data_IF_159767327507
#
_entry.id   IF_159767327507
#
_cell.length_a   1.000
_cell.length_b   1.000
_cell.length_c   1.000
_cell.angle_alpha   90.00
_cell.angle_beta   90.00
_cell.angle_gamma   90.00
#
_symmetry.space_group_name_H-M   'P 1'
#
loop_
_entity.id
_entity.type
_entity.pdbx_description
1 polymer ?
#
# COMPACT_ATOMS: atom_id res chain seq x y z
N UNK A 1 6.47 30.76 -9.80
CA UNK A 1 5.36 29.77 -8.99
C UNK A 1 5.13 29.89 -7.38
N UNK A 2 4.44 31.53 -7.32
CA UNK A 2 3.76 31.67 -5.77
C UNK A 2 2.95 30.56 -5.46
N UNK A 3 2.85 29.31 -5.30
CA UNK A 3 2.07 28.60 -4.11
C UNK A 3 2.23 28.75 -2.67
N UNK A 4 2.80 29.77 -2.03
CA UNK A 4 2.45 29.66 -0.69
C UNK A 4 1.64 31.13 0.00
N UNK A 5 0.35 30.07 -0.24
CA UNK A 5 -0.36 31.23 0.56
C UNK A 5 -0.35 31.15 1.85
N UNK A 6 -0.48 32.55 2.50
CA UNK A 6 -0.95 32.86 4.18
C UNK A 6 -1.52 31.56 4.60
N UNK A 7 -0.94 31.33 6.06
CA UNK A 7 -1.61 30.26 6.87
C UNK A 7 -2.88 31.51 7.48
N UNK A 8 -4.07 30.37 7.07
CA UNK A 8 -5.31 30.76 7.72
C UNK A 8 -5.06 30.58 9.15
N UNK A 9 -5.32 31.51 9.84
CA UNK A 9 -4.63 31.35 11.38
C UNK A 9 -6.03 30.46 12.50
N UNK A 10 -6.70 29.78 11.74
CA UNK A 10 -8.09 29.10 12.33
C UNK A 10 -7.76 27.47 11.50
N UNK A 11 -6.89 26.97 11.27
CA UNK A 11 -7.13 25.72 11.65
C UNK A 11 -7.11 24.85 12.65
N UNK A 12 -8.50 24.39 12.67
CA UNK A 12 -8.63 23.21 13.71
C UNK A 12 -7.87 22.22 13.93
N UNK A 13 -7.47 21.89 15.28
CA UNK A 13 -6.23 20.77 15.57
C UNK A 13 -6.37 19.66 14.82
N UNK A 14 -5.62 19.93 13.72
CA UNK A 14 -4.95 18.09 13.30
C UNK A 14 -5.19 16.63 14.09
N UNK A 15 -5.49 16.48 14.80
CA UNK A 15 -6.04 15.41 15.85
C UNK A 15 -7.76 15.15 15.35
N UNK A 16 -8.44 16.51 15.28
CA UNK A 16 -10.06 15.56 15.36
C UNK A 16 -9.99 15.16 13.87
N UNK A 17 -9.51 15.64 12.64
CA UNK A 17 -9.75 15.20 11.43
C UNK A 17 -8.89 13.94 10.74
N UNK A 18 -8.02 13.85 11.44
CA UNK A 18 -7.04 12.56 11.28
C UNK A 18 -7.88 11.18 12.15
N UNK A 19 -8.17 11.65 13.33
CA UNK A 19 -9.29 10.47 14.16
C UNK A 19 -10.28 10.06 13.40
N UNK A 20 -11.31 11.42 13.03
CA UNK A 20 -12.56 11.00 12.60
C UNK A 20 -12.80 10.76 10.94
N UNK A 21 -11.91 11.48 9.95
CA UNK A 21 -11.95 11.11 8.82
C UNK A 21 -10.72 9.85 8.06
N UNK A 22 -9.79 10.47 8.46
CA UNK A 22 -8.45 9.80 7.79
C UNK A 22 -8.26 8.34 8.17
N UNK A 23 -8.13 7.92 9.65
CA UNK A 23 -8.09 6.46 10.05
C UNK A 23 -9.33 5.68 9.99
N UNK A 24 -10.75 6.21 10.20
CA UNK A 24 -12.29 5.17 9.44
C UNK A 24 -12.04 5.21 7.90
N UNK A 25 -11.36 6.18 7.26
CA UNK A 25 -11.26 5.78 5.72
C UNK A 25 -10.02 4.85 5.39
N UNK A 26 -8.83 4.81 5.99
CA UNK A 26 -7.93 3.66 5.83
C UNK A 26 -8.66 2.57 6.40
N UNK A 27 -9.71 2.46 7.36
CA UNK A 27 -9.57 1.49 7.64
C UNK A 27 -10.94 0.57 6.62
N UNK A 28 -11.72 1.04 6.19
CA UNK A 28 -13.21 0.56 6.06
C UNK A 28 -12.06 0.28 4.25
N UNK A 29 -11.41 1.35 3.56
CA UNK A 29 -10.20 0.94 2.67
C UNK A 29 -9.91 -0.47 2.51
N UNK A 30 -9.08 -0.97 3.85
CA UNK A 30 -8.36 -2.00 4.28
C UNK A 30 -9.48 -3.49 4.53
N UNK A 31 -10.80 -2.87 4.84
CA UNK A 31 -11.63 -3.31 5.07
C UNK A 31 -12.20 -4.32 3.58
N UNK A 32 -12.77 -3.38 2.55
CA UNK A 32 -12.71 -3.91 1.27
C UNK A 32 -11.48 -4.52 0.30
N UNK A 33 -10.47 -4.01 0.51
CA UNK A 33 -9.07 -4.55 -0.06
C UNK A 33 -8.93 -5.91 0.58
N UNK A 34 -9.04 -6.30 1.79
CA UNK A 34 -8.96 -7.47 2.24
C UNK A 34 -9.78 -8.73 1.76
N UNK A 35 -11.09 -8.04 2.16
CA UNK A 35 -12.37 -8.78 1.78
C UNK A 35 -12.34 -9.39 -0.04
N UNK A 36 -12.26 -8.26 -0.39
CA UNK A 36 -12.14 -8.70 -2.38
C UNK A 36 -10.63 -9.53 -2.63
N UNK A 37 -9.58 -9.21 -1.95
CA UNK A 37 -8.33 -10.02 -1.85
C UNK A 37 -8.77 -11.64 -1.75
N UNK A 38 -9.26 -11.95 -0.49
CA UNK A 38 -9.85 -12.87 0.37
C UNK A 38 -10.76 -14.01 -0.34
N UNK A 39 -11.83 -13.75 -1.18
CA UNK A 39 -13.05 -13.43 -1.63
C UNK A 39 -12.23 -14.12 -2.72
N UNK A 40 -11.66 -13.97 -4.08
CA UNK A 40 -11.39 -14.12 -5.33
C UNK A 40 -10.32 -15.15 -5.21
N UNK A 41 -9.12 -15.27 -4.20
CA UNK A 41 -8.18 -16.14 -3.58
C UNK A 41 -8.66 -17.79 -3.32
N UNK A 42 -10.18 -17.54 -3.22
CA UNK A 42 -10.36 -18.66 -2.73
C UNK A 42 -10.36 -18.71 -1.24
N UNK A 43 -9.64 -18.00 -0.61
CA UNK A 43 -9.78 -18.00 1.27
C UNK A 43 -10.72 -18.18 1.65
N UNK A 44 -11.46 -18.13 1.12
CA UNK A 44 -13.19 -17.90 1.73
C UNK A 44 -13.80 -18.71 1.65
N UNK A 45 -13.91 -18.87 -0.19
CA UNK A 45 -15.05 -19.56 -1.04
C UNK A 45 -14.56 -21.40 -0.88
N UNK A 46 -13.14 -21.34 -0.88
CA UNK A 46 -12.35 -22.75 -0.85
C UNK A 46 -12.54 -22.93 -2.01
N UNK A 47 -12.70 -22.18 -3.10
CA UNK A 47 -11.95 -22.40 -4.46
C UNK A 47 -11.70 -21.05 -5.37
N UNK A 48 -10.64 -21.15 -5.63
CA UNK A 48 -10.50 -19.17 -6.48
C UNK A 48 -11.19 -19.40 -7.46
N UNK A 49 -11.67 -17.83 -8.02
CA UNK A 49 -12.28 -17.12 -8.70
C UNK A 49 -11.15 -16.63 -9.49
N UNK A 50 -10.84 -17.49 -10.96
CA UNK A 50 -9.70 -16.81 -11.88
C UNK A 50 -10.50 -15.85 -12.73
N UNK A 51 -10.29 -15.21 -12.92
CA UNK A 51 -10.78 -13.70 -14.06
C UNK A 51 -10.18 -14.44 -15.31
N UNK A 52 -11.08 -14.17 -16.70
CA UNK A 52 -9.89 -14.40 -18.10
C UNK A 52 -8.64 -13.17 -17.79
N UNK A 53 -7.50 -13.81 -18.84
CA UNK A 53 -6.90 -12.59 -19.30
C UNK A 53 -6.97 -11.11 -19.81
N UNK A 54 -8.29 -11.01 -20.35
CA UNK A 54 -8.54 -9.90 -20.99
C UNK A 54 -9.28 -8.98 -19.92
N UNK A 55 -10.01 -10.29 -18.91
CA UNK A 55 -10.49 -9.25 -17.51
C UNK A 55 -9.31 -8.65 -16.61
N UNK A 56 -8.26 -9.31 -16.64
CA UNK A 56 -7.03 -9.18 -15.68
C UNK A 56 -6.31 -7.95 -16.71
N UNK A 57 -6.24 -8.00 -17.65
CA UNK A 57 -5.50 -6.58 -18.44
C UNK A 57 -6.29 -5.50 -17.97
N UNK A 58 -8.21 -5.35 -18.42
CA UNK A 58 -9.42 -4.29 -18.14
C UNK A 58 -8.78 -3.76 -16.37
N UNK A 59 -9.19 -4.89 -16.27
CA UNK A 59 -9.00 -4.33 -14.26
C UNK A 59 -7.72 -3.51 -14.08
N UNK A 60 -6.23 -3.73 -14.92
CA UNK A 60 -4.87 -3.62 -14.54
C UNK A 60 -4.98 -2.28 -15.17
N UNK A 61 -5.78 -2.28 -16.07
CA UNK A 61 -5.74 -0.63 -16.67
C UNK A 61 -6.53 0.39 -15.96
N UNK A 62 -7.76 -0.49 -15.20
CA UNK A 62 -8.90 0.53 -14.82
C UNK A 62 -8.07 0.87 -13.52
N UNK A 63 -6.81 0.16 -12.36
CA UNK A 63 -6.74 0.33 -11.27
C UNK A 63 -5.90 1.67 -11.63
N UNK A 64 -5.21 1.69 -12.73
CA UNK A 64 -4.31 2.70 -12.49
C UNK A 64 -4.76 4.01 -13.34
N UNK A 65 -6.04 4.06 -13.93
CA UNK A 65 -7.14 4.92 -14.43
C UNK A 65 -7.73 5.48 -12.96
N UNK A 66 -8.08 4.97 -12.22
CA UNK A 66 -9.21 4.61 -11.03
C UNK A 66 -7.72 5.76 -10.02
N UNK A 67 -6.86 4.95 -9.71
CA UNK A 67 -5.65 5.51 -8.55
C UNK A 67 -5.38 7.39 -9.25
N UNK A 68 -4.97 7.53 -10.44
CA UNK A 68 -4.35 8.31 -11.11
C UNK A 68 -5.28 9.57 -10.99
N UNK A 69 -6.92 8.90 -10.96
CA UNK A 69 -7.91 9.81 -10.74
C UNK A 69 -8.35 10.10 -9.31
N UNK A 70 -8.41 9.50 -8.49
CA UNK A 70 -8.46 9.67 -7.28
C UNK A 70 -7.15 10.68 -6.58
N UNK A 71 -5.97 10.56 -6.52
CA UNK A 71 -5.19 11.44 -6.57
C UNK A 71 -5.28 12.53 -6.63
N UNK A 72 -5.78 12.87 -8.27
CA UNK A 72 -5.92 14.28 -9.22
C UNK A 72 -6.91 15.26 -8.07
N UNK A 73 -7.94 14.32 -7.63
CA UNK A 73 -9.35 14.73 -6.97
C UNK A 73 -8.91 15.21 -5.35
N UNK A 74 -8.36 14.59 -4.90
CA UNK A 74 -7.73 14.78 -3.42
C UNK A 74 -7.00 15.59 -3.50
N UNK A 75 -5.37 15.82 -4.57
CA UNK A 75 -4.74 17.10 -4.99
C UNK A 75 -5.49 18.24 -5.11
N UNK A 76 -6.78 18.40 -5.69
CA UNK A 76 -7.97 19.40 -6.01
C UNK A 76 -8.63 19.80 -4.47
N UNK A 77 -8.66 18.76 -3.73
CA UNK A 77 -9.21 19.06 -2.24
C UNK A 77 -10.86 18.50 -2.52
N UNK A 78 -11.00 17.99 -3.65
CA UNK A 78 -12.47 17.00 -3.79
C UNK A 78 -12.86 16.18 -3.25
N UNK A 79 -12.20 15.53 -1.48
CA UNK A 79 -12.03 14.75 -1.25
C UNK A 79 -13.20 13.83 -0.92
N UNK A 80 -14.70 14.24 -0.77
CA UNK A 80 -15.64 13.46 -0.94
C UNK A 80 -16.07 12.59 -2.41
N UNK A 81 -15.47 12.89 -3.37
CA UNK A 81 -15.39 12.19 -5.19
C UNK A 81 -14.15 11.04 -4.68
N UNK A 82 -12.95 11.60 -4.29
CA UNK A 82 -11.87 11.00 -4.30
C UNK A 82 -12.12 10.35 -3.07
N UNK A 83 -13.00 10.06 -2.12
CA UNK A 83 -13.37 9.36 -1.08
C UNK A 83 -13.91 7.97 -1.99
N UNK A 84 -14.72 8.28 -2.62
CA UNK A 84 -15.69 7.41 -3.50
C UNK A 84 -15.01 6.62 -4.20
N UNK A 85 -13.89 7.23 -5.24
CA UNK A 85 -13.05 6.63 -6.07
C UNK A 85 -11.97 5.62 -5.35
N UNK A 86 -11.55 6.23 -4.06
CA UNK A 86 -10.91 5.37 -3.23
C UNK A 86 -11.41 4.00 -2.89
N UNK A 87 -12.11 3.85 -2.33
CA UNK A 87 -13.18 2.61 -1.98
C UNK A 87 -13.27 1.54 -3.48
N UNK A 88 -13.26 2.23 -4.34
CA UNK A 88 -13.29 1.31 -5.69
C UNK A 88 -12.07 1.15 -6.11
N UNK A 89 -10.89 2.07 -5.77
CA UNK A 89 -9.90 1.77 -6.04
C UNK A 89 -9.34 0.62 -5.05
N UNK A 90 -9.76 0.43 -4.09
CA UNK A 90 -9.20 -0.46 -2.49
C UNK A 90 -9.93 -1.92 -3.36
N UNK A 91 -11.15 -1.83 -3.86
CA UNK A 91 -11.76 -2.97 -4.29
C UNK A 91 -10.89 -3.83 -5.41
N UNK A 92 -10.67 -2.91 -6.22
CA UNK A 92 -9.70 -3.27 -7.47
C UNK A 92 -8.32 -4.07 -7.08
N UNK A 93 -7.63 -2.89 -6.48
CA UNK A 93 -6.77 -3.78 -5.42
C UNK A 93 -6.52 -4.81 -5.38
N UNK A 94 -7.61 -5.04 -4.10
CA UNK A 94 -7.91 -6.51 -3.79
C UNK A 94 -7.81 -7.59 -4.92
N UNK A 95 -8.78 -7.47 -5.52
CA UNK A 95 -8.75 -8.48 -7.10
C UNK A 95 -7.57 -8.79 -7.47
N UNK A 96 -6.68 -7.56 -7.51
CA UNK A 96 -5.79 -7.77 -8.51
C UNK A 96 -4.88 -8.29 -7.47
N UNK A 97 -4.56 -8.23 -6.34
CA UNK A 97 -3.85 -8.73 -5.32
C UNK A 97 -3.98 -10.53 -4.85
N UNK A 98 -5.41 -10.37 -5.10
CA UNK A 98 -6.07 -12.24 -5.01
C UNK A 98 -4.93 -12.87 -6.10
N UNK A 99 -4.63 -12.55 -7.06
CA UNK A 99 -3.64 -13.58 -8.20
C UNK A 99 -2.43 -13.65 -6.86
N UNK A 100 -1.66 -12.59 -6.47
CA UNK A 100 -0.49 -13.22 -5.50
C UNK A 100 -0.74 -14.30 -4.28
N UNK A 101 -1.90 -13.91 -3.81
CA UNK A 101 -2.13 -14.60 -2.82
C UNK A 101 -2.61 -16.11 -2.74
N UNK A 102 -3.25 -16.14 -4.59
CA UNK A 102 -3.46 -17.65 -4.85
C UNK A 102 -1.76 -18.19 -5.48
N UNK A 103 -1.29 -17.42 -6.18
CA UNK A 103 -0.01 -18.10 -6.49
C UNK A 103 0.71 -18.56 -5.38
N UNK A 104 1.09 -17.75 -3.95
CA UNK A 104 1.36 -18.24 -2.40
C UNK A 104 0.34 -19.64 -2.24
N UNK A 105 -0.90 -19.45 -2.56
CA UNK A 105 -1.16 -20.82 -2.17
C UNK A 105 -1.27 -22.08 -2.68
N UNK A 106 -0.84 -21.51 -4.00
CA UNK A 106 -0.56 -23.33 -4.62
C UNK A 106 1.34 -23.16 -4.35
N UNK A 107 1.97 -22.25 -3.82
CA UNK A 107 3.20 -23.22 -3.36
C UNK A 107 3.13 -23.64 -2.05
N UNK A 108 2.54 -22.99 -0.84
CA UNK A 108 2.67 -23.61 0.51
C UNK A 108 0.77 -24.58 0.90
N UNK A 109 -0.26 -23.98 -0.08
CA UNK A 109 -1.69 -25.01 0.13
C UNK A 109 -2.23 -23.75 0.56
N UNK A 110 -3.10 -24.13 0.36
CA UNK A 110 -4.72 -22.86 0.87
C UNK A 110 -4.51 -22.66 2.37
N UNK A 111 -4.23 -23.53 3.10
CA UNK A 111 -4.73 -23.47 4.41
C UNK A 111 -3.45 -22.74 4.92
N UNK A 112 -2.10 -23.59 4.65
CA UNK A 112 -1.01 -22.64 5.42
C UNK A 112 -0.51 -20.92 4.64
N UNK A 113 -1.32 -20.78 3.37
CA UNK A 113 -0.72 -19.23 2.90
C UNK A 113 -2.79 -18.30 3.37
N UNK A 114 -3.23 -19.13 3.80
CA UNK A 114 -4.40 -18.18 4.74
C UNK A 114 -3.55 -17.82 5.94
N UNK A 115 -2.98 -18.66 6.60
CA UNK A 115 -2.39 -17.85 8.32
C UNK A 115 -1.43 -17.30 7.90
N UNK A 116 -0.66 -17.59 7.07
CA UNK A 116 0.52 -16.34 6.55
C UNK A 116 0.55 -15.48 6.48
N UNK A 117 -0.97 -15.07 5.23
CA UNK A 117 -1.63 -13.74 4.91
C UNK A 117 -1.72 -13.25 6.59
N UNK A 118 -2.86 -13.70 7.54
CA UNK A 118 -3.23 -13.50 8.83
C UNK A 118 -2.16 -13.08 9.40
N UNK A 119 -0.46 -13.81 9.52
CA UNK A 119 0.22 -13.03 9.87
C UNK A 119 1.15 -11.74 9.21
N UNK A 120 1.20 -11.65 7.64
CA UNK A 120 1.64 -10.54 7.22
C UNK A 120 0.57 -9.62 7.18
N UNK A 121 -0.36 -9.89 7.62
CA UNK A 121 -1.24 -8.91 7.75
C UNK A 121 -0.98 -7.73 9.29
N UNK A 122 -0.92 -8.67 10.17
CA UNK A 122 -0.75 -8.10 11.93
C UNK A 122 0.35 -7.59 11.84
N UNK A 123 1.61 -8.09 11.05
CA UNK A 123 2.94 -7.81 11.32
C UNK A 123 2.82 -6.38 10.19
N UNK A 124 2.38 -6.08 9.12
CA UNK A 124 2.42 -5.09 8.23
C UNK A 124 1.41 -4.05 8.99
N UNK A 125 0.49 -4.51 9.56
CA UNK A 125 0.08 -2.99 10.39
C UNK A 125 0.62 -2.49 11.37
N UNK A 126 1.33 -3.49 12.16
CA UNK A 126 2.41 -2.75 13.16
C UNK A 126 3.67 -2.29 12.64
N UNK A 127 4.09 -2.34 11.91
CA UNK A 127 5.33 -2.02 11.16
C UNK A 127 4.85 -0.26 10.32
N UNK A 128 3.99 -0.58 9.24
CA UNK A 128 3.44 1.10 9.18
C UNK A 128 2.97 1.89 10.34
N UNK A 129 2.11 1.07 11.25
CA UNK A 129 1.41 2.16 12.39
C UNK A 129 2.98 2.37 13.05
N UNK A 130 4.06 1.72 13.44
CA UNK A 130 4.89 2.33 14.18
C UNK A 130 5.91 3.03 13.24
N UNK A 131 6.20 2.74 12.30
CA UNK A 131 6.58 3.71 11.00
C UNK A 131 5.61 4.87 11.56
N UNK A 132 4.55 5.36 11.30
CA UNK A 132 4.05 6.63 10.91
C UNK A 132 3.79 7.06 12.59
N UNK A 133 4.19 6.28 13.75
CA UNK A 133 4.00 7.11 14.72
C UNK A 133 5.83 7.71 14.83
N UNK A 134 6.31 7.01 14.79
CA UNK A 134 8.28 7.38 14.65
C UNK A 134 8.23 8.74 14.15
N UNK A 135 7.70 8.60 12.65
CA UNK A 135 7.98 9.57 12.04
C UNK A 135 7.32 10.97 12.08
N UNK A 136 6.26 10.71 13.04
CA UNK A 136 5.22 11.63 13.76
C UNK A 136 6.04 12.46 15.36
N UNK A 137 6.84 11.67 15.48
CA UNK A 137 7.49 12.24 16.81
C UNK A 137 8.57 12.78 16.50
N UNK A 138 9.55 12.48 15.44
CA UNK A 138 10.57 12.92 15.20
C UNK A 138 10.35 14.75 14.41
N UNK A 139 9.01 14.87 13.96
CA UNK A 139 9.21 16.07 13.51
C UNK A 139 10.29 17.41 12.89
N UNK A 140 10.98 16.55 12.51
CA UNK A 140 12.12 16.76 11.61
C UNK A 140 11.65 17.31 10.12
N UNK A 141 12.44 18.35 9.74
CA UNK A 141 11.91 18.88 8.62
C UNK A 141 13.06 17.91 7.69
N UNK A 142 12.44 16.93 7.09
CA UNK A 142 13.39 16.53 5.90
C UNK A 142 13.48 16.70 4.75
N UNK A 143 14.95 16.77 4.45
CA UNK A 143 15.17 17.85 3.39
C UNK A 143 15.08 17.20 1.97
N UNK A 144 13.94 17.40 1.41
CA UNK A 144 13.17 17.19 0.31
C UNK A 144 14.21 16.79 -0.66
N UNK A 145 15.85 16.90 -0.92
CA UNK A 145 16.85 16.25 -1.21
C UNK A 145 16.92 14.74 -1.31
N UNK A 146 17.28 14.49 0.07
CA UNK A 146 17.36 13.13 0.33
C UNK A 146 15.92 12.45 -0.22
N UNK A 147 14.43 12.80 0.26
CA UNK A 147 13.67 11.94 -0.58
C UNK A 147 13.44 11.93 -1.83
N UNK A 148 13.98 12.72 -2.53
CA UNK A 148 13.92 12.44 -4.42
C UNK A 148 14.75 11.47 -4.36
N UNK A 149 16.13 11.52 -4.15
CA UNK A 149 16.79 10.10 -4.21
C UNK A 149 16.66 9.15 -3.43
N UNK A 150 15.57 8.75 -2.26
CA UNK A 150 15.40 8.05 -1.88
C UNK A 150 14.22 7.36 -2.73
N UNK A 151 13.06 7.99 -3.34
CA UNK A 151 12.27 7.83 -4.04
C UNK A 151 12.68 7.24 -5.55
N UNK A 152 14.00 7.93 -6.27
CA UNK A 152 13.93 7.22 -7.31
C UNK A 152 15.15 6.21 -6.99
N UNK A 153 15.90 5.65 -5.73
CA UNK A 153 16.40 4.07 -5.51
C UNK A 153 15.44 3.34 -5.57
N UNK A 154 14.04 3.51 -4.93
CA UNK A 154 12.80 2.18 -4.62
C UNK A 154 12.46 2.07 -5.89
N UNK A 155 12.23 3.24 -7.21
CA UNK A 155 12.03 3.07 -8.27
C UNK A 155 12.68 2.08 -8.82
N UNK A 156 13.90 2.27 -8.66
CA UNK A 156 15.12 1.36 -9.73
C UNK A 156 14.99 0.09 -8.77
N UNK A 157 14.67 0.14 -7.45
CA UNK A 157 14.41 -1.91 -6.86
C UNK A 157 13.46 -1.83 -8.16
N UNK A 158 12.15 -1.82 -7.67
CA UNK A 158 10.85 -2.51 -8.21
C UNK A 158 11.05 -2.66 -9.75
N UNK A 159 11.83 -1.43 -10.73
CA UNK A 159 12.25 -1.78 -11.85
C UNK A 159 12.86 -3.04 -12.47
N UNK A 160 13.74 -3.33 -11.71
CA UNK A 160 15.05 -3.95 -11.76
C UNK A 160 13.97 -5.40 -11.50
N UNK A 161 13.27 -5.53 -10.21
CA UNK A 161 12.64 -6.97 -9.77
C UNK A 161 11.53 -7.13 -11.13
N UNK A 162 10.79 -6.18 -12.32
CA UNK A 162 10.34 -6.40 -12.78
C UNK A 162 11.01 -7.08 -13.63
N UNK A 163 12.33 -6.53 -14.37
CA UNK A 163 12.65 -6.61 -15.46
C UNK A 163 13.85 -8.66 -14.83
N UNK A 164 14.14 -8.07 -14.66
CA UNK A 164 15.09 -9.46 -13.86
C UNK A 164 13.97 -11.15 -13.60
N UNK A 165 12.65 -10.45 -13.29
CA UNK A 165 11.54 -11.80 -13.28
C UNK A 165 10.94 -12.00 -14.70
N UNK A 166 11.27 -10.92 -15.72
CA UNK A 166 10.82 -11.44 -16.97
C UNK A 166 11.93 -12.13 -17.62
N UNK A 167 13.32 -11.41 -17.66
CA UNK A 167 14.68 -12.86 -18.10
C UNK A 167 15.12 -13.75 -17.36
N UNK A 168 14.86 -13.90 -15.71
CA UNK A 168 15.53 -15.12 -15.12
C UNK A 168 14.01 -15.74 -14.36
N UNK A 169 14.49 -16.98 -14.06
CA UNK A 169 13.54 -17.71 -13.18
C UNK A 169 14.27 -17.36 -11.96
N UNK A 170 13.71 -16.80 -10.96
CA UNK A 170 14.13 -16.28 -9.70
C UNK A 170 14.60 -17.01 -8.64
N UNK A 171 15.79 -17.19 -8.14
CA UNK A 171 15.91 -18.31 -7.08
C UNK A 171 14.86 -17.31 -5.79
N UNK A 172 14.42 -18.19 -4.94
CA UNK A 172 13.56 -18.13 -3.67
C UNK A 172 13.99 -16.69 -2.95
N UNK A 173 15.81 -17.02 -2.91
CA UNK A 173 16.47 -16.16 -1.97
C UNK A 173 16.81 -15.12 -2.47
N UNK A 174 16.30 -14.61 -3.91
CA UNK A 174 16.84 -13.34 -4.42
C UNK A 174 15.05 -12.72 -5.06
N UNK A 175 14.29 -13.39 -4.40
CA UNK A 175 12.59 -12.90 -4.59
C UNK A 175 12.75 -12.20 -2.75
N UNK A 176 13.03 -12.90 -2.14
CA UNK A 176 13.04 -12.49 -0.57
C UNK A 176 14.34 -11.65 -0.39
N UNK A 177 15.21 -11.10 -0.79
CA UNK A 177 16.07 -10.53 -0.71
C UNK A 177 15.37 -8.88 -1.48
N UNK A 178 15.08 -8.94 -2.16
CA UNK A 178 14.12 -8.04 -3.21
C UNK A 178 13.00 -7.13 -2.26
N UNK A 179 12.24 -8.26 -1.12
CA UNK A 179 11.59 -8.30 -0.55
C UNK A 179 11.60 -7.12 0.33
N UNK A 180 12.41 -7.59 0.85
CA UNK A 180 13.11 -6.56 2.56
C UNK A 180 13.54 -5.62 1.89
N UNK A 181 14.41 -5.45 0.88
CA UNK A 181 14.49 -4.38 0.25
C UNK A 181 13.54 -3.07 -0.01
N UNK A 182 12.54 -3.77 -0.85
CA UNK A 182 11.12 -2.74 -0.77
C UNK A 182 10.69 -2.67 0.43
N UNK A 183 10.79 -3.36 1.49
CA UNK A 183 10.25 -2.90 2.78
C UNK A 183 11.00 -2.63 3.77
N UNK A 184 12.15 -2.12 3.32
CA UNK A 184 12.82 -0.76 4.15
C UNK A 184 12.52 0.40 3.57
N UNK A 185 12.33 0.37 1.98
CA UNK A 185 11.77 1.55 1.20
C UNK A 185 10.72 1.71 1.57
N UNK A 186 9.79 1.22 1.48
CA UNK A 186 8.37 1.65 2.06
C UNK A 186 8.26 2.05 3.27
N UNK A 187 8.80 1.45 4.56
CA UNK A 187 8.86 2.02 5.56
C UNK A 187 9.80 3.39 5.60
N UNK A 188 10.20 3.57 4.90
CA UNK A 188 11.12 4.95 4.86
C UNK A 188 10.39 5.99 4.09
N UNK A 189 9.14 5.87 3.28
CA UNK A 189 8.42 6.69 2.65
C UNK A 189 7.33 6.49 3.92
N UNK A 190 6.74 5.58 4.77
CA UNK A 190 6.03 6.00 5.77
C UNK A 190 6.61 6.62 6.64
N UNK A 191 7.99 6.63 7.32
CA UNK A 191 8.61 7.21 8.35
C UNK A 191 8.63 8.97 7.58
N UNK A 192 8.86 9.29 7.07
CA UNK A 192 8.67 10.53 6.21
C UNK A 192 7.40 10.91 6.00
N UNK A 193 6.13 10.68 5.67
CA UNK A 193 4.64 10.76 5.18
C UNK A 193 4.08 11.32 6.98
N UNK A 194 4.45 10.53 7.85
CA UNK A 194 4.19 10.35 9.18
C UNK A 194 4.98 11.68 9.76
N UNK A 195 6.16 12.01 9.37
CA UNK A 195 6.68 13.30 9.87
C UNK A 195 6.44 14.38 9.34
N UNK A 196 5.70 14.21 7.77
CA UNK A 196 4.88 15.51 6.97
C UNK A 196 3.53 15.54 7.39
N UNK A 197 3.15 14.48 7.95
CA UNK A 197 2.01 14.47 8.54
C UNK A 197 1.56 15.69 9.95
N UNK A 198 2.92 15.36 9.96
CA UNK A 198 2.71 16.06 12.22
C UNK A 198 3.29 17.58 11.09
N UNK A 199 3.92 17.80 10.43
CA UNK A 199 3.92 19.39 10.02
C UNK A 199 3.10 20.36 8.84
N UNK A 200 2.39 19.78 8.30
CA UNK A 200 1.75 20.51 7.23
C UNK A 200 0.13 19.99 7.10
N UNK A 201 -0.50 19.02 7.05
CA UNK A 201 -2.22 18.84 7.06
C UNK A 201 -3.10 19.71 7.40
N UNK A 202 -2.93 20.99 6.75
CA UNK A 202 -4.50 21.75 6.74
C UNK A 202 -5.74 20.76 6.56
N UNK A 203 -6.86 21.11 6.76
CA UNK A 203 -8.13 19.86 6.89
C UNK A 203 -8.37 19.78 5.41
N UNK A 204 -6.94 20.23 4.40
CA UNK A 204 -8.19 20.26 2.73
C UNK A 204 -7.05 18.67 1.95
N UNK A 205 -5.57 18.33 2.67
CA UNK A 205 -5.13 17.34 2.21
C UNK A 205 -5.24 16.30 2.72
N UNK A 206 -6.32 15.63 4.08
CA UNK A 206 -6.25 14.34 4.69
C UNK A 206 -6.57 13.46 3.80
N UNK A 207 -7.18 13.17 2.59
CA UNK A 207 -7.29 12.01 1.12
C UNK A 207 -5.82 11.99 1.15
N UNK A 208 -4.76 12.64 0.51
CA UNK A 208 -3.89 12.27 -0.10
C UNK A 208 -3.23 11.62 1.17
N UNK A 209 -3.05 11.57 2.72
CA UNK A 209 -2.43 11.01 3.52
C UNK A 209 -3.08 9.51 3.71
N UNK A 210 -4.49 9.29 3.39
CA UNK A 210 -5.54 8.14 3.33
C UNK A 210 -4.78 7.44 2.64
N UNK A 211 -4.82 8.09 1.19
CA UNK A 211 -3.75 7.50 0.09
C UNK A 211 -2.81 6.83 0.12
N UNK A 212 -2.10 7.39 0.80
CA UNK A 212 -0.21 7.04 0.76
C UNK A 212 -0.17 6.07 2.06
N UNK A 213 -0.91 6.12 3.29
CA UNK A 213 -1.04 5.29 3.93
C UNK A 213 -1.85 3.78 3.92
N UNK A 214 -2.26 3.98 2.74
CA UNK A 214 -3.45 2.71 2.66
C UNK A 214 -2.17 1.79 1.70
N UNK A 215 -1.62 2.51 0.11
CA UNK A 215 -0.88 1.72 -0.68
C UNK A 215 0.57 1.24 0.39
N UNK A 216 0.73 1.92 1.52
CA UNK A 216 1.99 1.65 1.88
C UNK A 216 1.59 0.00 2.47
N UNK A 217 0.79 -0.07 3.63
CA UNK A 217 -0.06 -0.43 4.51
C UNK A 217 -0.58 -2.17 3.51
N UNK A 218 -0.82 -2.18 2.45
CA UNK A 218 -0.95 -2.85 1.27
C UNK A 218 0.29 -3.68 0.29
N UNK A 219 0.96 -3.07 0.41
CA UNK A 219 2.22 -2.98 -0.42
C UNK A 219 3.19 -3.99 0.88
N UNK A 220 3.55 -3.45 1.66
CA UNK A 220 3.93 -4.43 3.01
C UNK A 220 3.24 -5.69 3.70
N UNK A 221 2.45 -5.70 3.74
CA UNK A 221 1.30 -6.67 3.67
C UNK A 221 1.95 -8.10 2.77
N UNK A 222 1.96 -7.68 1.22
CA UNK A 222 1.76 -8.31 0.62
C UNK A 222 3.63 -8.87 0.18
N UNK A 223 4.69 -7.60 0.49
CA UNK A 223 5.93 -8.01 0.88
C UNK A 223 5.99 -9.07 1.77
N UNK A 224 5.68 -8.88 2.95
CA UNK A 224 6.06 -10.10 3.97
C UNK A 224 5.17 -10.96 3.71
N UNK A 225 3.92 -11.03 3.07
CA UNK A 225 3.31 -12.37 3.00
C UNK A 225 4.68 -13.10 1.43
N UNK A 226 4.96 -12.68 0.74
CA UNK A 226 5.88 -13.53 -0.47
C UNK A 226 6.44 -13.88 0.21
N UNK A 227 7.54 -13.44 1.36
CA UNK A 227 8.81 -13.67 2.24
C UNK A 227 8.63 -14.71 2.84
N UNK A 228 7.28 -14.83 3.48
CA UNK A 228 6.90 -15.90 4.00
C UNK A 228 6.65 -16.97 3.24
N UNK A 229 5.39 -16.86 2.20
CA UNK A 229 5.13 -17.98 1.54
C UNK A 229 6.53 -18.43 1.24
N UNK A 230 7.94 -17.58 0.30
CA UNK A 230 8.87 -18.30 -0.27
C UNK A 230 9.69 -18.83 1.08
N UNK A 231 9.87 -19.04 2.39
CA UNK A 231 10.70 -18.97 3.30
C UNK A 231 9.88 -20.83 3.46
N UNK A 232 8.69 -20.75 3.95
CA UNK A 232 7.73 -21.74 3.95
C UNK A 232 7.78 -23.11 3.03
N UNK A 233 8.04 -22.62 1.62
CA UNK A 233 8.11 -23.63 0.07
C UNK A 233 9.49 -24.09 0.33
N UNK A 234 10.62 -23.43 0.64
CA UNK A 234 11.57 -24.13 0.30
C UNK A 234 11.77 -25.40 1.77
N UNK A 235 11.15 -24.83 2.61
CA UNK A 235 11.00 -25.81 3.64
C UNK A 235 10.08 -27.38 3.29
N UNK A 236 10.18 -27.22 2.57
CA UNK A 236 9.21 -28.79 1.99
C UNK A 236 9.94 -29.86 1.33
#
# INVERSE_FOLDING_TARGET
MKYFGERDVNEEPLGEDFYNKTMPTIFFGMAIWAFSALFFSGFITGKPIVPSLGIIITLTILYFVIWIATMILAGKRQNEIARVLFFSASFITGILNSFILLSGALEVGLGLARDLFTVASIIGVFAVGSALAIGYMFRRNFSLKYIYSFMIFGVIIISMEWILSIFLNQSSGWVIFISILSLIWILGITLYDGATLSAKIGAGYWMMAVIDVFLDLVVVIIRIFIILVRIFAESK
#
